data_IF_014995780115
#
_entry.id   IF_014995780115
#
_cell.length_a   1.000
_cell.length_b   1.000
_cell.length_c   1.000
_cell.angle_alpha   90.00
_cell.angle_beta   90.00
_cell.angle_gamma   90.00
#
_symmetry.space_group_name_H-M   'P 1'
#
loop_
_entity.id
_entity.type
_entity.pdbx_description
1 polymer ?
#
# COMPACT_ATOMS: atom_id res chain seq x y z
N UNK A 1 54.22 -25.00 -1.91
CA UNK A 1 53.66 -26.31 -2.09
C UNK A 1 53.01 -26.60 -0.85
N UNK A 2 51.66 -26.81 -0.67
CA UNK A 2 51.12 -26.92 0.65
C UNK A 2 51.19 -25.89 1.38
N UNK A 3 49.33 -25.70 1.43
CA UNK A 3 48.23 -26.14 1.69
C UNK A 3 47.11 -25.48 2.58
N UNK A 4 46.05 -25.55 1.90
CA UNK A 4 44.80 -24.85 2.25
C UNK A 4 44.47 -25.55 3.42
N UNK A 5 43.91 -25.19 4.71
CA UNK A 5 43.02 -25.84 5.52
C UNK A 5 42.34 -24.50 6.23
N UNK A 6 41.15 -24.20 5.43
CA UNK A 6 40.17 -25.02 5.32
C UNK A 6 39.26 -25.15 6.50
N UNK A 7 39.26 -23.54 7.19
CA UNK A 7 39.06 -23.41 8.86
C UNK A 7 37.71 -22.51 9.08
N UNK A 8 37.16 -22.03 7.64
CA UNK A 8 35.66 -21.01 8.25
C UNK A 8 34.83 -21.17 7.10
N UNK A 9 33.79 -23.08 7.27
CA UNK A 9 33.10 -23.22 6.66
C UNK A 9 31.46 -23.64 7.83
N UNK A 10 32.08 -23.20 9.24
CA UNK A 10 30.94 -23.81 10.35
C UNK A 10 30.22 -22.45 10.51
N UNK A 11 30.07 -21.44 9.88
CA UNK A 11 29.47 -20.05 9.99
C UNK A 11 28.21 -20.07 8.96
N UNK A 12 28.24 -20.17 8.12
CA UNK A 12 27.44 -20.10 6.81
C UNK A 12 25.86 -20.74 6.71
N UNK A 13 25.79 -21.81 7.35
CA UNK A 13 24.46 -22.26 7.37
C UNK A 13 23.40 -21.95 8.22
N UNK A 14 23.86 -20.64 9.54
CA UNK A 14 22.89 -19.92 9.95
C UNK A 14 22.77 -18.72 9.41
N UNK A 15 23.13 -18.17 8.62
CA UNK A 15 23.65 -16.88 7.93
C UNK A 15 22.13 -16.12 7.13
N UNK A 16 21.47 -15.21 7.52
CA UNK A 16 20.45 -14.98 6.34
C UNK A 16 20.83 -13.89 5.77
N UNK A 17 20.57 -14.24 4.57
CA UNK A 17 20.91 -14.00 2.78
C UNK A 17 19.72 -12.78 2.52
N UNK A 18 20.27 -11.40 2.93
CA UNK A 18 19.35 -10.40 2.94
C UNK A 18 19.00 -10.19 1.12
N UNK A 19 17.82 -10.05 0.77
CA UNK A 19 17.35 -10.06 -0.48
C UNK A 19 16.57 -8.66 -0.62
N UNK A 20 15.88 -8.17 0.55
CA UNK A 20 14.96 -6.38 0.38
C UNK A 20 14.32 -6.75 1.89
N UNK A 21 14.16 -5.22 2.20
CA UNK A 21 13.42 -4.96 3.56
C UNK A 21 12.49 -4.14 3.00
N UNK A 22 11.40 -4.02 4.28
CA UNK A 22 10.52 -3.18 4.35
C UNK A 22 10.09 -2.32 5.50
N UNK A 23 9.45 -1.26 5.95
CA UNK A 23 9.09 -0.72 7.00
C UNK A 23 7.78 -1.06 7.22
N UNK A 24 7.46 -1.43 8.58
CA UNK A 24 6.21 -1.99 8.84
C UNK A 24 5.62 -0.79 10.46
N UNK A 25 5.93 0.61 9.68
CA UNK A 25 5.09 1.67 10.74
C UNK A 25 4.32 2.08 10.53
N UNK A 26 3.45 2.86 11.63
CA UNK A 26 2.57 3.52 11.90
C UNK A 26 1.93 4.60 9.90
N UNK A 27 3.44 5.12 9.74
CA UNK A 27 3.24 5.93 8.80
C UNK A 27 3.56 5.24 7.00
N UNK A 28 4.01 3.80 6.96
CA UNK A 28 4.94 3.55 6.21
C UNK A 28 4.60 1.81 6.55
N UNK A 29 3.76 1.06 5.41
CA UNK A 29 3.94 -0.57 5.57
C UNK A 29 3.35 -0.76 4.27
N UNK A 30 4.02 -1.76 3.95
CA UNK A 30 3.21 -2.65 2.89
C UNK A 30 1.52 -2.99 2.65
N UNK A 31 0.72 -2.30 1.97
CA UNK A 31 -0.56 -1.78 2.22
C UNK A 31 -1.10 -3.59 1.40
N UNK A 32 -0.90 -4.07 0.78
CA UNK A 32 -0.79 -5.64 1.05
C UNK A 32 -1.52 -6.16 2.20
N UNK A 33 -0.96 -5.86 3.47
CA UNK A 33 -1.03 -6.60 4.76
C UNK A 33 -2.08 -6.27 5.65
N UNK A 34 -2.66 -5.06 5.11
CA UNK A 34 -4.00 -4.71 5.74
C UNK A 34 -4.64 -2.93 5.59
N UNK A 35 -5.86 -2.66 5.67
CA UNK A 35 -6.00 -1.17 5.76
C UNK A 35 -5.64 -0.52 6.59
N UNK A 36 -4.98 -0.91 7.71
CA UNK A 36 -3.93 0.23 8.44
C UNK A 36 -3.09 -0.54 9.20
N UNK A 37 -2.06 0.53 9.85
CA UNK A 37 -0.95 -0.91 10.80
C UNK A 37 -1.19 -1.51 12.18
N UNK A 38 -1.81 -1.28 12.51
CA UNK A 38 -2.55 -2.74 13.24
C UNK A 38 -2.88 -3.98 12.99
N UNK A 39 -3.69 -3.69 11.70
CA UNK A 39 -3.78 -5.19 10.67
C UNK A 39 -3.06 -5.71 9.80
N UNK A 40 -1.68 -5.00 9.57
CA UNK A 40 -1.21 -5.09 8.78
C UNK A 40 -0.06 -5.82 10.33
N UNK A 41 0.23 -5.34 11.48
CA UNK A 41 0.62 -5.92 12.69
C UNK A 41 0.15 -7.44 12.46
N UNK A 42 -0.86 -7.45 12.91
CA UNK A 42 -1.85 -8.75 13.09
C UNK A 42 -1.76 -9.51 11.99
N UNK A 43 -1.40 -9.37 10.86
CA UNK A 43 -1.09 -10.49 9.90
C UNK A 43 0.29 -11.18 10.18
N UNK A 44 0.93 -10.63 10.56
CA UNK A 44 2.41 -11.37 10.77
C UNK A 44 2.22 -11.94 12.10
N UNK A 45 1.50 -11.67 13.10
CA UNK A 45 1.43 -12.23 14.59
C UNK A 45 1.72 -11.09 15.41
N UNK A 46 2.20 -9.96 15.16
CA UNK A 46 2.92 -9.03 16.17
C UNK A 46 1.72 -7.55 16.73
N UNK A 47 2.55 -7.51 17.48
CA UNK A 47 1.79 -6.24 18.43
C UNK A 47 1.66 -4.92 17.98
N UNK A 48 1.12 -4.13 17.50
CA UNK A 48 1.37 -3.01 17.37
C UNK A 48 2.32 -1.96 18.31
N UNK A 49 3.23 -1.10 17.48
CA UNK A 49 4.28 -0.65 18.47
C UNK A 49 4.71 0.89 18.17
N UNK A 50 4.58 1.85 18.20
CA UNK A 50 5.05 3.35 18.38
C UNK A 50 5.58 3.75 17.53
N UNK A 51 6.78 2.75 17.58
CA UNK A 51 7.88 3.12 16.70
C UNK A 51 7.79 2.38 14.93
N UNK A 52 6.83 0.95 15.41
CA UNK A 52 6.75 0.32 14.37
C UNK A 52 8.02 -1.07 14.42
N UNK A 53 8.51 -1.27 12.97
CA UNK A 53 9.54 -2.95 12.65
C UNK A 53 9.67 -2.16 11.73
N UNK A 54 10.93 -3.26 11.35
CA UNK A 54 11.75 -3.09 10.35
C UNK A 54 11.56 -4.49 9.81
N UNK A 55 10.98 -4.79 8.61
CA UNK A 55 11.23 -6.73 8.21
C UNK A 55 12.53 -6.87 7.42
N UNK A 56 12.87 -7.78 7.69
CA UNK A 56 13.93 -8.09 6.55
C UNK A 56 13.72 -9.25 6.05
N UNK A 57 13.67 -9.27 4.35
CA UNK A 57 12.71 -10.99 4.05
C UNK A 57 14.45 -11.49 3.47
N UNK A 58 14.41 -12.29 3.29
CA UNK A 58 15.90 -13.09 3.09
C UNK A 58 15.87 -15.01 3.08
N UNK A 59 17.24 -15.69 2.54
CA UNK A 59 16.96 -16.41 2.51
C UNK A 59 18.42 -17.30 3.58
N UNK A 60 18.03 -18.75 4.39
CA UNK A 60 19.05 -19.46 4.59
C UNK A 60 20.34 -19.85 3.40
N UNK A 61 21.04 -20.81 4.06
CA UNK A 61 22.31 -21.39 3.29
C UNK A 61 21.29 -22.14 2.41
N UNK A 62 20.53 -22.70 2.96
CA UNK A 62 19.77 -23.98 2.03
C UNK A 62 18.55 -23.36 0.97
N UNK A 63 18.11 -22.09 0.87
CA UNK A 63 17.19 -21.61 0.41
C UNK A 63 16.14 -21.79 0.78
N UNK A 64 15.74 -21.75 2.65
CA UNK A 64 14.51 -21.39 3.18
C UNK A 64 14.42 -20.13 3.03
N UNK A 65 12.92 -19.74 3.27
CA UNK A 65 12.70 -17.98 3.06
C UNK A 65 12.64 -17.68 4.43
N UNK A 66 12.81 -16.96 4.68
CA UNK A 66 12.59 -16.15 6.29
C UNK A 66 11.91 -14.49 6.10
N UNK A 67 11.60 -14.00 7.21
CA UNK A 67 11.20 -12.69 7.33
C UNK A 67 11.72 -12.68 8.86
N UNK A 68 13.30 -11.89 8.89
CA UNK A 68 13.35 -11.03 10.46
C UNK A 68 12.34 -10.04 10.64
N UNK A 69 11.75 -10.57 12.01
CA UNK A 69 11.33 -8.55 11.92
C UNK A 69 12.48 -7.80 13.14
N UNK A 70 12.58 -6.57 13.20
CA UNK A 70 13.75 -6.11 13.77
C UNK A 70 12.91 -4.66 14.92
N UNK A 71 12.97 -4.26 15.15
CA UNK A 71 12.50 -3.26 16.54
C UNK A 71 13.30 -1.92 16.05
N UNK A 72 14.75 -2.02 15.57
CA UNK A 72 15.40 -0.59 15.06
C UNK A 72 15.39 -0.96 13.81
N UNK A 73 13.89 0.31 13.39
CA UNK A 73 13.80 0.70 12.11
C UNK A 73 14.56 1.77 11.76
N UNK A 74 15.09 2.57 12.75
CA UNK A 74 16.52 3.18 11.50
C UNK A 74 17.25 2.61 11.01
N UNK A 75 17.32 1.45 11.18
CA UNK A 75 18.72 0.43 10.88
C UNK A 75 18.26 0.01 9.15
N UNK A 76 16.86 0.21 9.18
CA UNK A 76 16.20 -0.42 7.93
C UNK A 76 16.52 0.70 7.03
N UNK A 77 15.42 1.82 7.83
CA UNK A 77 14.95 3.08 6.84
C UNK A 77 16.52 3.53 6.52
N UNK A 78 17.63 3.31 7.00
CA UNK A 78 18.91 3.62 6.38
C UNK A 78 19.65 2.66 5.27
N UNK A 79 19.20 1.63 5.45
CA UNK A 79 19.29 0.47 4.42
C UNK A 79 18.46 0.25 3.45
N UNK A 80 17.17 1.03 3.26
CA UNK A 80 16.36 1.24 2.07
C UNK A 80 16.82 2.63 1.17
N UNK A 81 16.94 4.09 2.35
CA UNK A 81 17.78 5.00 1.94
C UNK A 81 18.64 5.24 0.95
N UNK A 82 19.64 3.79 1.31
CA UNK A 82 21.12 3.61 0.69
C UNK A 82 20.77 3.09 -0.36
N UNK A 83 20.23 2.30 -0.33
CA UNK A 83 20.21 1.20 -1.88
C UNK A 83 18.86 2.16 -2.97
N UNK A 84 18.03 3.04 -2.68
CA UNK A 84 17.00 3.56 -3.40
C UNK A 84 18.37 4.93 -4.05
N UNK A 85 19.03 5.06 -3.19
CA UNK A 85 20.44 6.21 -3.57
C UNK A 85 21.39 6.05 -4.63
N UNK A 86 20.98 4.13 -4.90
CA UNK A 86 21.93 3.32 -5.55
C UNK A 86 23.56 3.34 -4.57
N UNK A 87 23.52 3.61 -3.61
CA UNK A 87 24.66 3.29 -2.40
C UNK A 87 24.45 1.13 -2.06
N UNK A 88 25.63 0.74 -1.78
CA UNK A 88 25.82 -0.51 -1.46
C UNK A 88 25.59 -0.13 0.49
N UNK A 89 24.88 -1.15 0.93
CA UNK A 89 24.86 -0.87 2.38
C UNK A 89 24.12 -2.59 2.70
N UNK A 90 25.24 -3.28 3.41
CA UNK A 90 25.08 -4.67 4.37
C UNK A 90 24.18 -4.26 5.65
N UNK A 91 22.92 -4.87 5.43
CA UNK A 91 22.09 -4.85 6.40
C UNK A 91 22.39 -6.17 7.27
N UNK A 92 23.14 -5.97 8.33
CA UNK A 92 23.23 -6.97 8.92
C UNK A 92 22.69 -6.42 10.53
N UNK A 93 21.13 -7.29 11.01
CA UNK A 93 20.51 -6.58 12.27
C UNK A 93 21.56 -7.43 13.49
N UNK A 94 21.50 -6.36 14.68
CA UNK A 94 21.99 -6.84 16.07
C UNK A 94 21.21 -7.73 16.63
N UNK A 95 21.36 -9.08 16.96
CA UNK A 95 20.35 -10.67 17.59
C UNK A 95 19.48 -9.53 18.65
N UNK A 96 20.33 -8.19 18.77
CA UNK A 96 19.19 -7.71 20.30
C UNK A 96 17.82 -7.12 19.52
N UNK A 97 18.10 -6.85 18.39
CA UNK A 97 17.24 -6.33 17.65
C UNK A 97 16.13 -7.17 17.40
N UNK A 98 16.62 -8.17 16.92
CA UNK A 98 15.46 -9.16 16.03
C UNK A 98 14.53 -9.43 17.52
N UNK A 99 12.89 -8.92 17.14
CA UNK A 99 12.19 -9.37 17.76
C UNK A 99 11.61 -11.16 17.75
N UNK A 100 11.34 -11.40 16.79
CA UNK A 100 11.37 -12.57 16.01
C UNK A 100 11.57 -13.35 14.52
N UNK A 101 11.99 -14.24 13.88
CA UNK A 101 12.11 -14.82 12.87
C UNK A 101 11.00 -15.54 12.30
N UNK A 102 10.31 -15.26 11.15
CA UNK A 102 9.06 -15.71 10.76
C UNK A 102 9.07 -17.02 9.42
N UNK A 103 8.65 -17.85 9.62
CA UNK A 103 9.14 -18.70 8.08
C UNK A 103 8.47 -18.11 7.27
N UNK A 104 8.78 -18.12 5.95
CA UNK A 104 8.19 -17.35 4.83
C UNK A 104 8.18 -16.02 4.08
N UNK A 105 7.70 -15.32 3.53
CA UNK A 105 7.86 -14.21 3.06
C UNK A 105 6.14 -13.68 3.03
N UNK A 106 5.88 -12.07 3.78
CA UNK A 106 4.63 -11.46 3.44
C UNK A 106 4.44 -10.90 2.33
N UNK A 107 5.68 -11.02 1.21
CA UNK A 107 5.39 -9.89 0.34
C UNK A 107 5.56 -10.88 -0.77
N UNK A 108 5.45 -10.56 -2.07
CA UNK A 108 6.33 -11.40 -3.70
C UNK A 108 7.44 -10.80 -3.58
N UNK A 109 8.51 -11.91 -3.19
CA UNK A 109 10.07 -11.75 -3.98
C UNK A 109 10.29 -12.65 -4.58
N UNK A 110 10.50 -11.90 -6.19
CA UNK A 110 10.98 -12.83 -7.03
C UNK A 110 12.27 -13.26 -7.49
N UNK A 111 13.42 -12.68 -6.26
CA UNK A 111 14.89 -12.93 -6.91
C UNK A 111 15.36 -13.88 -5.76
N UNK A 112 16.39 -14.80 -5.86
CA UNK A 112 16.73 -15.60 -5.11
C UNK A 112 18.82 -14.88 -4.60
N UNK A 113 18.84 -15.74 -3.20
CA UNK A 113 20.32 -15.01 -3.07
C UNK A 113 21.48 -16.01 -4.28
N UNK A 114 22.38 -15.13 -4.57
CA UNK A 114 23.55 -15.81 -5.39
C UNK A 114 24.08 -16.68 -5.28
N UNK A 115 24.12 -17.95 -5.42
CA UNK A 115 24.39 -19.17 -5.04
C UNK A 115 23.94 -19.82 -4.25
N UNK A 116 22.50 -19.69 -3.57
CA UNK A 116 21.83 -20.39 -3.02
C UNK A 116 20.70 -21.06 -3.59
N UNK A 117 20.09 -22.45 -2.83
CA UNK A 117 19.22 -23.08 -3.95
C UNK A 117 18.16 -21.99 -4.17
N UNK A 118 16.88 -22.37 -4.49
CA UNK A 118 15.88 -21.84 -5.09
C UNK A 118 14.77 -21.31 -3.59
N UNK A 119 14.38 -20.08 -3.82
CA UNK A 119 13.51 -20.19 -2.27
C UNK A 119 12.91 -21.14 -2.32
N UNK A 120 12.34 -21.12 -0.78
CA UNK A 120 11.46 -22.63 -0.55
C UNK A 120 10.83 -22.19 0.79
N UNK A 121 10.01 -22.66 1.36
CA UNK A 121 9.11 -22.63 2.64
C UNK A 121 9.96 -23.69 3.42
N UNK A 122 10.46 -23.04 4.50
CA UNK A 122 10.72 -24.25 5.66
C UNK A 122 9.97 -25.23 5.97
N UNK A 123 10.54 -26.55 6.31
CA UNK A 123 9.42 -27.79 7.09
C UNK A 123 9.10 -26.98 8.29
N UNK A 124 8.25 -28.19 7.98
CA UNK A 124 7.16 -27.94 9.59
C UNK A 124 7.77 -28.06 10.80
N UNK A 125 8.81 -28.97 10.79
CA UNK A 125 9.60 -28.85 11.90
C UNK A 125 10.82 -28.10 12.15
N UNK A 126 10.99 -27.40 11.22
CA UNK A 126 11.59 -25.91 11.59
C UNK A 126 11.32 -24.82 12.23
N UNK A 127 9.29 -24.83 11.84
CA UNK A 127 8.68 -23.80 12.58
C UNK A 127 7.33 -24.42 12.94
N UNK A 128 7.23 -23.45 14.51
CA UNK A 128 5.84 -23.59 15.04
C UNK A 128 4.62 -23.03 14.30
N UNK A 129 4.82 -22.94 13.08
CA UNK A 129 3.69 -22.00 12.87
C UNK A 129 4.14 -21.99 11.13
N UNK A 130 2.93 -22.07 10.58
CA UNK A 130 2.82 -22.40 9.30
C UNK A 130 3.87 -21.05 8.64
N UNK A 131 4.61 -20.85 7.03
CA UNK A 131 5.01 -20.58 6.52
C UNK A 131 4.24 -19.01 6.00
N UNK A 132 4.32 -17.74 6.34
CA UNK A 132 3.70 -16.47 5.82
C UNK A 132 3.76 -16.72 3.91
N UNK A 133 2.53 -16.61 3.51
CA UNK A 133 2.37 -16.55 1.95
C UNK A 133 1.73 -15.31 1.69
N UNK A 134 2.27 -14.03 0.46
CA UNK A 134 2.03 -13.08 0.13
C UNK A 134 0.33 -13.25 0.06
N UNK A 135 -0.79 -12.48 0.34
CA UNK A 135 -1.73 -12.42 -0.26
C UNK A 135 -2.36 -12.44 -1.56
N UNK A 136 -3.15 -13.18 -2.14
CA UNK A 136 -3.93 -13.67 -3.37
C UNK A 136 -4.45 -12.28 -3.91
N UNK A 137 -3.07 -11.79 -5.38
CA UNK A 137 -3.60 -10.33 -6.30
C UNK A 137 -4.19 -10.97 -6.91
N UNK A 138 -4.29 -12.06 -7.41
CA UNK A 138 -4.49 -12.46 -8.55
C UNK A 138 -6.23 -12.52 -8.93
N UNK A 139 -6.91 -12.28 -8.26
CA UNK A 139 -8.61 -12.08 -7.52
C UNK A 139 -8.42 -10.61 -7.17
N UNK A 140 -9.86 -9.80 -7.87
CA UNK A 140 -9.90 -8.68 -6.80
C UNK A 140 -10.68 -8.77 -5.22
N UNK A 141 -10.19 -8.33 -4.73
CA UNK A 141 -10.04 -8.49 -3.25
C UNK A 141 -9.85 -7.37 -2.44
N UNK A 142 -9.47 -6.82 -1.14
CA UNK A 142 -9.16 -5.76 -0.52
C UNK A 142 -7.48 -5.88 -0.74
N UNK A 143 -6.63 -6.67 -0.68
CA UNK A 143 -5.39 -7.00 -1.22
C UNK A 143 -5.10 -6.31 -2.82
N UNK A 144 -5.68 -6.57 -3.68
CA UNK A 144 -5.32 -6.51 -4.82
C UNK A 144 -6.02 -4.63 -5.08
N UNK A 145 -7.30 -4.33 -4.49
CA UNK A 145 -7.85 -2.74 -4.43
C UNK A 145 -6.76 -2.36 -3.73
N UNK A 146 -5.77 -2.38 -2.81
CA UNK A 146 -5.08 -1.27 -2.24
C UNK A 146 -3.92 -1.70 -3.18
N UNK A 147 -3.43 -2.46 -3.62
CA UNK A 147 -2.36 -2.64 -4.65
C UNK A 147 -2.29 -1.34 -5.71
N UNK A 148 -3.90 -1.80 -6.44
CA UNK A 148 -4.50 -0.55 -7.43
C UNK A 148 -4.39 0.94 -7.33
N UNK A 149 -4.80 1.04 -5.74
CA UNK A 149 -4.46 2.29 -5.10
C UNK A 149 -3.36 3.07 -5.25
N UNK A 150 -2.35 1.93 -4.67
CA UNK A 150 -0.61 2.21 -4.21
C UNK A 150 0.07 2.66 -5.43
N UNK A 151 -0.09 1.71 -7.02
CA UNK A 151 -0.30 1.88 -7.79
C UNK A 151 -0.37 2.92 -8.66
N UNK A 152 -1.79 3.18 -8.64
CA UNK A 152 -2.35 4.79 -9.08
C UNK A 152 -1.31 5.97 -8.22
N UNK A 153 -1.51 5.81 -6.69
CA UNK A 153 -0.56 7.13 -6.09
C UNK A 153 1.41 7.41 -6.82
N UNK A 154 1.77 5.95 -7.22
CA UNK A 154 3.12 5.84 -8.10
C UNK A 154 3.06 6.55 -9.06
N UNK A 155 1.91 6.03 -9.57
CA UNK A 155 1.54 6.89 -11.66
C UNK A 155 1.21 7.92 -11.48
N UNK A 156 0.77 9.08 -10.53
CA UNK A 156 -0.45 9.89 -10.64
C UNK A 156 -0.03 10.71 -11.45
N UNK A 157 1.23 11.14 -12.25
CA UNK A 157 1.41 12.22 -13.09
C UNK A 157 1.30 11.77 -14.46
N UNK A 158 1.11 10.30 -14.64
CA UNK A 158 0.95 9.76 -15.64
C UNK A 158 -0.70 10.12 -15.96
N UNK A 159 -1.28 9.22 -14.74
CA UNK A 159 -2.87 9.07 -14.97
C UNK A 159 -3.42 10.02 -15.00
N UNK A 160 -3.03 11.44 -14.65
CA UNK A 160 -4.11 12.39 -14.71
C UNK A 160 -4.10 13.58 -16.08
N UNK A 161 -2.94 12.82 -16.92
CA UNK A 161 -2.47 12.84 -18.14
C UNK A 161 -3.91 13.10 -19.28
N UNK A 162 -4.32 11.12 -18.54
CA UNK A 162 -5.30 10.86 -19.56
C UNK A 162 -6.76 11.23 -19.73
N UNK A 163 -6.51 11.92 -17.77
CA UNK A 163 -8.61 12.39 -17.55
C UNK A 163 -8.88 14.13 -17.80
N UNK A 164 -10.07 13.39 -18.89
CA UNK A 164 -10.13 14.74 -19.03
C UNK A 164 -11.18 15.35 -18.25
N UNK A 165 -11.43 16.47 -17.77
CA UNK A 165 -12.05 17.55 -16.54
C UNK A 165 -13.74 17.19 -16.80
N UNK A 166 -14.23 16.62 -18.09
CA UNK A 166 -15.89 16.18 -18.01
C UNK A 166 -15.97 14.85 -17.44
N UNK A 167 -15.21 14.28 -17.04
CA UNK A 167 -15.39 12.85 -16.44
C UNK A 167 -15.63 12.50 -14.97
N UNK A 168 -15.35 14.28 -14.61
CA UNK A 168 -15.72 13.87 -12.90
C UNK A 168 -17.52 13.39 -12.61
N UNK A 169 -17.58 12.95 -11.67
CA UNK A 169 -18.75 12.74 -10.99
C UNK A 169 -19.49 14.50 -10.39
N UNK A 170 -20.14 14.49 -11.00
CA UNK A 170 -20.67 16.21 -10.32
C UNK A 170 -21.55 16.30 -9.07
N UNK A 171 -21.45 16.94 -8.45
CA UNK A 171 -22.24 17.39 -7.49
C UNK A 171 -23.68 17.97 -7.49
N UNK A 172 -24.92 16.76 -7.26
CA UNK A 172 -26.17 17.49 -7.39
C UNK A 172 -26.24 18.71 -7.03
N UNK A 173 -26.88 19.56 -8.01
CA UNK A 173 -27.29 20.81 -7.65
C UNK A 173 -27.31 21.90 -8.51
N UNK A 174 -28.11 22.08 -9.33
CA UNK A 174 -29.04 23.06 -10.26
C UNK A 174 -29.56 22.98 -10.96
N UNK A 175 -30.81 22.80 -10.90
CA UNK A 175 -31.77 22.25 -11.99
C UNK A 175 -32.27 23.69 -12.52
N UNK A 176 -31.36 24.15 -14.21
CA UNK A 176 -32.15 25.42 -14.73
C UNK A 176 -33.73 25.21 -15.24
N UNK A 177 -34.63 26.31 -14.98
CA UNK A 177 -35.89 26.21 -14.84
C UNK A 177 -35.91 26.10 -16.25
N UNK A 178 -37.29 25.27 -16.53
CA UNK A 178 -37.30 24.39 -17.66
C UNK A 178 -38.67 25.64 -18.36
N UNK A 179 -38.28 26.39 -19.78
CA UNK A 179 -39.40 26.54 -20.20
C UNK A 179 -39.91 25.72 -21.76
N UNK A 180 -41.49 25.05 -21.92
CA UNK A 180 -41.82 24.06 -22.75
C UNK A 180 -41.53 24.36 -24.03
N UNK A 181 -41.89 22.87 -24.71
CA UNK A 181 -41.37 22.75 -25.79
C UNK A 181 -41.96 22.76 -27.03
N UNK A 182 -41.15 22.76 -28.36
CA UNK A 182 -41.32 22.33 -29.91
C UNK A 182 -41.37 21.13 -29.69
N UNK A 183 -42.36 20.27 -30.57
CA UNK A 183 -42.52 18.83 -30.77
C UNK A 183 -41.56 18.57 -32.37
N UNK A 184 -40.59 17.77 -32.58
CA UNK A 184 -40.67 16.41 -33.31
C UNK A 184 -39.93 15.17 -32.89
N UNK A 185 -40.28 14.23 -33.45
CA UNK A 185 -40.55 12.81 -33.23
C UNK A 185 -39.07 12.50 -33.89
N UNK A 186 -38.54 11.71 -33.22
CA UNK A 186 -38.53 9.66 -32.98
C UNK A 186 -38.31 9.37 -34.22
N UNK A 187 -36.45 8.51 -33.66
CA UNK A 187 -36.22 6.86 -33.51
C UNK A 187 -34.70 7.33 -33.99
N UNK A 188 -34.42 5.81 -32.90
CA UNK A 188 -32.84 5.54 -33.26
C UNK A 188 -32.80 5.28 -31.55
N UNK A 189 -33.03 3.35 -31.26
CA UNK A 189 -32.60 2.85 -29.94
C UNK A 189 -30.83 2.30 -30.04
N UNK A 190 -30.66 2.06 -29.04
CA UNK A 190 -29.19 1.67 -28.64
C UNK A 190 -28.44 1.99 -27.92
N UNK A 191 -28.41 2.31 -26.62
CA UNK A 191 -26.99 2.47 -25.82
C UNK A 191 -27.89 3.16 -24.51
N UNK A 192 -27.96 2.45 -23.62
CA UNK A 192 -28.11 2.88 -22.15
C UNK A 192 -26.82 3.55 -21.66
N UNK A 193 -26.30 4.60 -21.70
CA UNK A 193 -25.50 5.62 -21.70
C UNK A 193 -25.78 6.01 -19.88
N UNK A 194 -24.66 5.36 -18.73
CA UNK A 194 -24.76 6.28 -17.65
C UNK A 194 -25.46 7.85 -17.20
N UNK A 195 -26.72 8.16 -17.38
CA UNK A 195 -26.66 9.56 -17.17
C UNK A 195 -26.68 9.82 -15.82
N UNK A 196 -26.18 10.77 -15.49
CA UNK A 196 -26.13 12.03 -14.70
C UNK A 196 -26.83 11.74 -12.93
N UNK A 197 -26.21 10.99 -12.06
CA UNK A 197 -26.63 11.15 -11.09
C UNK A 197 -25.18 10.29 -9.90
N UNK A 198 -24.65 11.48 -9.09
CA UNK A 198 -23.32 11.51 -8.68
C UNK A 198 -23.14 9.40 -7.86
N UNK A 199 -22.52 8.42 -8.43
CA UNK A 199 -22.10 6.99 -7.41
C UNK A 199 -22.22 7.21 -6.40
N UNK A 200 -23.28 6.37 -5.75
CA UNK A 200 -23.54 6.52 -4.64
C UNK A 200 -22.32 5.84 -3.71
N UNK A 201 -21.64 4.60 -4.43
CA UNK A 201 -20.10 4.51 -3.64
C UNK A 201 -19.41 5.39 -3.78
N UNK A 202 -19.25 6.26 -4.41
CA UNK A 202 -18.22 7.64 -4.38
C UNK A 202 -18.35 8.70 -3.27
N UNK A 203 -20.15 9.04 -3.20
CA UNK A 203 -20.33 9.45 -1.83
C UNK A 203 -20.94 9.06 -0.45
N UNK A 204 -20.62 7.41 -0.31
CA UNK A 204 -20.31 6.99 0.83
C UNK A 204 -18.73 6.97 1.01
N UNK A 205 -18.19 6.74 0.16
CA UNK A 205 -16.56 6.59 0.53
C UNK A 205 -16.00 8.73 1.23
N UNK A 206 -16.49 9.63 0.72
CA UNK A 206 -16.33 10.59 0.79
C UNK A 206 -16.85 11.19 2.40
N UNK A 207 -18.37 10.31 2.44
CA UNK A 207 -19.26 10.68 4.13
C UNK A 207 -17.93 10.07 4.98
N UNK A 208 -17.53 8.49 4.68
CA UNK A 208 -16.68 7.88 5.77
C UNK A 208 -15.15 8.21 5.88
N UNK A 209 -15.12 9.07 4.68
CA UNK A 209 -13.60 9.18 5.08
C UNK A 209 -13.18 10.85 5.91
N UNK A 210 -14.12 11.73 5.82
CA UNK A 210 -15.03 12.94 6.52
C UNK A 210 -15.34 12.54 7.49
N UNK A 211 -15.81 11.02 8.33
CA UNK A 211 -15.98 10.71 9.58
C UNK A 211 -14.86 10.81 10.35
N UNK A 212 -13.83 10.22 9.63
CA UNK A 212 -12.39 10.33 10.21
C UNK A 212 -12.04 11.75 10.97
N UNK A 213 -12.27 12.98 10.23
CA UNK A 213 -11.94 13.62 11.12
C UNK A 213 -12.37 14.29 12.36
N UNK A 214 -13.68 13.88 12.64
CA UNK A 214 -14.38 13.51 13.61
C UNK A 214 -13.80 12.64 14.59
N UNK A 215 -13.96 11.59 14.01
CA UNK A 215 -13.65 10.20 15.05
C UNK A 215 -12.06 9.70 14.17
N UNK A 216 -10.96 9.91 14.56
CA UNK A 216 -9.81 9.56 13.98
C UNK A 216 -9.47 7.78 14.10
N UNK A 217 -9.24 7.34 12.29
CA UNK A 217 -9.38 6.13 12.25
C UNK A 217 -8.02 5.28 13.17
N UNK A 218 -7.46 3.92 13.11
CA UNK A 218 -6.52 3.27 13.37
C UNK A 218 -5.43 4.22 12.83
N UNK A 219 -3.97 3.94 13.39
CA UNK A 219 -2.71 4.62 12.46
C UNK A 219 -1.99 3.74 11.64
N UNK A 220 -2.19 4.55 10.11
CA UNK A 220 -1.45 4.38 9.16
C UNK A 220 -3.13 3.98 8.27
N UNK A 221 -4.39 4.30 8.36
CA UNK A 221 -5.55 3.91 7.81
C UNK A 221 -5.25 5.28 6.81
N UNK A 222 -5.04 6.49 7.40
CA UNK A 222 -4.62 7.69 6.28
C UNK A 222 -2.97 7.86 6.25
N UNK A 223 -2.92 8.07 5.10
CA UNK A 223 -1.28 8.14 5.18
C UNK A 223 -0.87 9.35 3.96
N UNK A 224 -0.01 10.12 3.70
CA UNK A 224 0.24 11.26 3.21
C UNK A 224 1.87 11.30 3.24
N UNK A 225 1.96 11.53 1.45
CA UNK A 225 3.59 11.66 1.25
C UNK A 225 4.12 12.95 0.50
N UNK A 226 5.30 13.10 0.39
CA UNK A 226 5.29 14.16 -0.53
C UNK A 226 5.04 14.03 -1.84
N UNK A 227 4.22 14.69 -2.82
CA UNK A 227 4.25 15.18 -4.11
C UNK A 227 4.96 16.31 -4.89
N UNK A 228 4.68 16.39 -6.35
CA UNK A 228 5.54 17.03 -6.80
C UNK A 228 5.15 19.27 -6.38
N UNK A 229 6.07 19.84 -6.15
CA UNK A 229 5.33 21.05 -5.23
C UNK A 229 5.16 21.39 -3.85
N UNK A 230 4.47 22.19 -3.16
CA UNK A 230 4.04 22.36 -2.19
C UNK A 230 2.95 21.04 -1.89
N UNK A 231 2.48 20.31 -2.83
CA UNK A 231 1.35 19.61 -2.84
C UNK A 231 1.94 18.07 -2.00
N UNK A 232 0.57 17.06 -0.88
CA UNK A 232 0.93 16.00 -0.81
C UNK A 232 -0.37 15.04 -1.37
N UNK A 233 0.26 13.58 -1.43
CA UNK A 233 -0.09 12.39 -1.96
C UNK A 233 -0.84 12.16 -0.41
N UNK A 234 -2.45 11.54 -1.13
CA UNK A 234 -2.80 11.11 -0.05
C UNK A 234 -3.47 9.90 0.04
N UNK A 235 -3.32 8.92 0.49
CA UNK A 235 -3.94 7.59 0.91
C UNK A 235 -5.00 7.26 1.88
N UNK A 236 -6.38 6.65 1.85
CA UNK A 236 -6.66 7.28 2.46
C UNK A 236 -7.58 5.71 2.67
N UNK A 237 -8.09 4.78 3.51
CA UNK A 237 -8.71 3.05 3.31
C UNK A 237 -9.74 2.90 4.10
N UNK A 238 -10.91 2.15 4.13
CA UNK A 238 -12.02 2.07 5.02
C UNK A 238 -12.46 0.37 4.07
N UNK A 239 -13.39 0.06 5.15
CA UNK A 239 -14.26 -1.36 4.56
C UNK A 239 -14.78 -1.17 2.89
N UNK A 240 -14.36 -1.93 2.71
CA UNK A 240 -14.59 -2.24 0.93
C UNK A 240 -14.14 -0.86 0.03
N UNK A 241 -13.16 0.20 0.30
CA UNK A 241 -12.73 0.87 -0.26
C UNK A 241 -11.27 1.34 -0.06
N UNK A 242 -10.56 1.81 -1.51
CA UNK A 242 -9.26 2.88 -1.32
C UNK A 242 -9.38 4.38 -2.03
N UNK A 243 -8.95 5.47 -1.15
CA UNK A 243 -9.13 6.38 -1.91
C UNK A 243 -7.70 6.74 -2.00
N UNK A 244 -7.10 7.44 -3.14
CA UNK A 244 -5.64 8.35 -3.31
C UNK A 244 -6.43 9.80 -3.95
N UNK A 245 -5.48 10.62 -3.41
CA UNK A 245 -5.51 11.82 -3.49
C UNK A 245 -4.62 12.83 -3.66
N UNK A 246 -4.44 13.90 -4.14
CA UNK A 246 -3.65 15.00 -3.94
C UNK A 246 -4.32 16.18 -3.77
N UNK A 247 -3.83 16.69 -2.34
CA UNK A 247 -4.54 18.31 -2.22
C UNK A 247 -4.01 19.15 -2.82
N UNK A 248 -3.70 19.29 -4.36
CA UNK A 248 -3.97 20.32 -5.11
C UNK A 248 -4.93 20.16 -6.34
N UNK A 249 -5.16 18.76 -6.21
CA UNK A 249 -6.33 18.18 -7.88
C UNK A 249 -7.24 17.47 -7.39
N UNK A 250 -7.48 16.42 -7.64
CA UNK A 250 -8.44 15.19 -7.59
C UNK A 250 -8.58 14.19 -6.51
N UNK A 251 -9.11 13.21 -6.27
CA UNK A 251 -9.21 12.06 -5.73
C UNK A 251 -9.92 10.86 -6.60
N UNK A 252 -9.09 9.40 -6.80
CA UNK A 252 -9.78 8.18 -6.92
C UNK A 252 -10.05 7.45 -6.11
N UNK A 253 -11.29 7.10 -6.32
CA UNK A 253 -11.69 5.56 -5.46
C UNK A 253 -11.85 4.37 -6.18
N UNK A 254 -11.50 3.96 -5.31
CA UNK A 254 -11.57 2.30 -5.91
C UNK A 254 -12.46 1.56 -4.71
N UNK A 255 -13.43 0.33 -5.13
CA UNK A 255 -14.27 -0.02 -4.41
C UNK A 255 -14.32 -1.58 -4.59
N UNK A 256 -14.37 -2.47 -3.47
CA UNK A 256 -14.85 -4.03 -3.84
C UNK A 256 -15.99 -4.09 -4.50
N UNK A 257 -17.17 -3.56 -4.47
CA UNK A 257 -18.05 -3.91 -5.22
C UNK A 257 -18.01 -3.20 -6.60
N UNK A 258 -16.91 -2.69 -7.04
CA UNK A 258 -16.88 -2.47 -8.64
C UNK A 258 -15.72 -3.06 -8.76
N UNK A 259 -15.08 -3.88 -9.03
CA UNK A 259 -14.23 -4.65 -9.27
C UNK A 259 -13.31 -3.80 -10.80
N UNK A 260 -11.77 -3.28 -10.47
CA UNK A 260 -11.06 -2.82 -11.37
C UNK A 260 -11.29 -1.47 -12.18
N UNK A 261 -12.64 -1.51 -11.26
CA UNK A 261 -13.02 0.19 -11.85
C UNK A 261 -12.27 1.29 -11.25
N UNK A 262 -12.04 2.48 -11.67
CA UNK A 262 -11.28 3.63 -10.28
C UNK A 262 -12.31 5.03 -10.74
N UNK A 263 -12.55 5.06 -9.60
CA UNK A 263 -13.73 6.10 -10.17
C UNK A 263 -12.90 7.70 -9.73
N UNK A 264 -12.93 8.34 -10.26
CA UNK A 264 -12.50 10.13 -10.57
C UNK A 264 -13.38 11.10 -9.90
N UNK A 265 -13.10 11.46 -8.87
CA UNK A 265 -13.46 12.61 -7.82
C UNK A 265 -13.08 13.92 -8.35
N UNK A 266 -13.42 15.05 -8.67
CA UNK A 266 -13.42 15.94 -9.14
C UNK A 266 -13.34 17.13 -7.93
N UNK A 267 -12.42 18.14 -8.26
CA UNK A 267 -12.36 18.78 -6.62
C UNK A 267 -13.47 19.39 -6.13
N UNK A 268 -14.36 20.46 -6.87
CA UNK A 268 -15.35 20.42 -6.34
C UNK A 268 -15.40 21.25 -5.13
N UNK A 269 -16.23 22.05 -4.22
CA UNK A 269 -15.89 22.78 -3.12
C UNK A 269 -15.68 22.35 -1.83
N UNK A 270 -15.82 21.08 -1.78
CA UNK A 270 -16.07 20.16 -0.73
C UNK A 270 -14.40 19.73 -0.40
N UNK A 271 -13.90 18.82 -1.33
CA UNK A 271 -13.20 18.35 -1.61
C UNK A 271 -11.49 18.61 -1.18
N UNK A 272 -11.15 19.89 -1.29
CA UNK A 272 -10.04 20.91 -0.87
C UNK A 272 -9.90 20.51 0.56
N UNK A 273 -11.27 20.81 1.44
CA UNK A 273 -11.47 21.52 2.91
C UNK A 273 -11.09 19.49 3.09
N UNK A 274 -11.97 18.38 3.15
CA UNK A 274 -11.94 17.20 3.30
C UNK A 274 -10.07 16.69 3.43
N UNK A 275 -9.35 17.21 2.34
CA UNK A 275 -7.97 16.52 1.71
C UNK A 275 -7.12 17.18 3.08
N UNK A 276 -7.25 18.64 3.14
CA UNK A 276 -6.19 19.47 3.93
C UNK A 276 -7.05 18.00 5.52
N UNK A 277 -7.47 18.30 5.85
CA UNK A 277 -8.52 17.75 7.13
C UNK A 277 -7.75 16.19 7.26
N UNK A 278 -7.59 15.82 6.38
CA UNK A 278 -7.04 14.41 6.05
C UNK A 278 -5.73 14.29 6.32
N UNK A 279 -4.68 15.04 5.57
CA UNK A 279 -3.37 15.60 5.76
C UNK A 279 -2.83 15.62 7.05
N UNK A 280 -4.00 16.45 7.80
CA UNK A 280 -3.34 16.62 8.88
C UNK A 280 -3.23 15.69 10.18
N UNK A 281 -3.84 14.76 9.54
CA UNK A 281 -4.59 13.68 10.42
C UNK A 281 -3.48 12.26 10.54
N UNK A 282 -2.87 12.68 9.35
CA UNK A 282 -2.06 11.03 8.84
C UNK A 282 -0.50 11.34 9.70
N UNK A 283 -0.29 10.40 9.75
CA UNK A 283 1.20 10.12 10.31
C UNK A 283 2.02 10.37 9.77
N UNK A 284 3.10 11.17 10.19
CA UNK A 284 3.56 11.60 9.36
C UNK A 284 5.24 10.57 9.23
N UNK A 285 5.93 10.38 8.47
CA UNK A 285 7.49 10.08 8.52
C UNK A 285 8.31 10.57 9.50
N UNK A 286 8.99 10.15 10.06
CA UNK A 286 9.71 11.24 11.05
C UNK A 286 11.42 11.30 10.49
#
# INVERSE_FOLDING_TARGET
MAGTDDGAVAAADDALYVLTAVLLTPAQFPSVLGDDYPEACATLGLAPRGDGYGLVLGQDGDGARWTVVIDDVSLVAVAIASWDCGLEYELSPDEHAIVTALPGWPLAVAVAAPGVPAPHDPGPETADRPPLSPPDTSVWGPAQRRLGADEIASQWAAWRQQINDDEFAAPAGRAPVTEPPARAEENGEGAAGPSKGGHQGVRRVLAEARAYVDSPPPLGRVRSSFASGDARTLRADGPGWSMVARTDDIAFVLLDDEPGEVLPVGRGPELPGLLDALDKLAVRPL
#
